data_IF_250506333988
#
_entry.id   IF_250506333988
#
_cell.length_a   1.000
_cell.length_b   1.000
_cell.length_c   1.000
_cell.angle_alpha   90.00
_cell.angle_beta   90.00
_cell.angle_gamma   90.00
#
_symmetry.space_group_name_H-M   'P 1'
#
loop_
_entity.id
_entity.type
_entity.pdbx_description
1 polymer ?
#
# COMPACT_ATOMS: atom_id res chain seq x y z
N UNK A 1 -18.17 0.85 4.47
CA UNK A 1 -17.33 0.47 5.15
C UNK A 1 -15.76 0.15 3.99
N UNK A 2 -14.81 0.83 4.43
CA UNK A 2 -13.79 0.63 3.49
C UNK A 2 -13.30 -0.84 3.36
N UNK A 3 -12.79 -1.65 2.56
CA UNK A 3 -12.37 -2.62 2.39
C UNK A 3 -11.02 -2.58 2.34
N UNK A 4 -10.50 -1.70 3.01
CA UNK A 4 -9.25 -1.39 3.39
C UNK A 4 -8.64 -1.43 4.69
N UNK A 5 -7.84 -1.98 5.18
CA UNK A 5 -7.54 -2.24 6.32
C UNK A 5 -5.60 -1.58 6.33
N UNK A 6 -5.08 -0.26 7.38
CA UNK A 6 -3.73 0.22 7.66
C UNK A 6 -3.32 -0.62 8.36
N UNK A 7 -2.12 -0.97 8.23
CA UNK A 7 -1.10 -1.93 9.37
C UNK A 7 -0.03 -1.20 9.32
N UNK A 8 0.85 -0.98 10.42
CA UNK A 8 2.27 -0.50 10.44
C UNK A 8 3.08 -1.54 10.89
N UNK A 9 2.78 -3.29 11.02
CA UNK A 9 3.70 -4.48 11.49
C UNK A 9 2.30 -5.32 10.33
N UNK A 10 3.32 -6.02 9.75
CA UNK A 10 2.37 -7.54 8.96
C UNK A 10 3.05 -8.51 9.64
N UNK A 11 2.06 -9.87 9.67
CA UNK A 11 2.15 -11.18 9.88
C UNK A 11 2.15 -12.00 8.59
N UNK A 12 2.65 -11.89 8.02
CA UNK A 12 2.17 -12.87 6.16
C UNK A 12 4.11 -12.94 6.10
N UNK A 13 3.96 -14.13 5.08
CA UNK A 13 5.20 -14.26 4.57
C UNK A 13 6.09 -13.06 3.69
N UNK A 14 5.59 -12.44 3.48
CA UNK A 14 6.40 -10.94 2.87
C UNK A 14 6.85 -10.09 4.15
N UNK A 15 7.12 -10.63 5.26
CA UNK A 15 7.52 -10.02 6.40
C UNK A 15 9.34 -10.09 6.47
N UNK A 16 9.19 -10.78 5.79
CA UNK A 16 10.80 -10.98 5.13
C UNK A 16 11.59 -10.33 4.19
N UNK A 17 10.52 -9.94 3.01
CA UNK A 17 11.20 -9.03 2.11
C UNK A 17 10.95 -7.93 2.47
N UNK A 18 9.86 -7.23 3.25
CA UNK A 18 9.77 -5.77 4.20
C UNK A 18 10.88 -5.58 5.18
N UNK A 19 11.56 -6.55 5.90
CA UNK A 19 12.79 -5.93 6.79
C UNK A 19 13.33 -5.17 6.76
N UNK A 20 13.27 -3.96 7.24
CA UNK A 20 14.41 -2.98 7.22
C UNK A 20 14.42 -1.91 5.93
N UNK A 21 13.00 -1.79 4.88
CA UNK A 21 13.02 -1.25 4.05
C UNK A 21 12.82 0.28 4.57
N UNK A 22 13.89 1.45 4.46
CA UNK A 22 13.61 2.84 5.15
C UNK A 22 12.43 3.54 4.61
N UNK A 23 12.39 3.22 2.98
CA UNK A 23 11.44 4.02 2.67
C UNK A 23 9.68 3.39 2.83
N UNK A 24 9.47 2.22 3.28
CA UNK A 24 8.40 1.28 3.74
C UNK A 24 7.56 2.24 5.01
N UNK A 25 6.50 2.69 5.13
CA UNK A 25 5.68 3.90 5.85
C UNK A 25 4.72 2.71 6.33
N UNK A 26 3.48 1.86 5.95
CA UNK A 26 2.64 1.32 6.06
C UNK A 26 2.40 0.17 5.04
N UNK A 27 1.19 -0.94 5.33
CA UNK A 27 0.50 -2.09 4.59
C UNK A 27 -0.80 -1.29 4.47
N UNK A 28 -1.42 -1.31 3.37
CA UNK A 28 -3.16 -2.06 3.17
C UNK A 28 -3.13 -3.52 2.82
N UNK A 29 -4.13 -3.53 3.47
CA UNK A 29 -4.75 -5.04 2.81
C UNK A 29 -6.00 -4.89 2.45
N UNK A 30 -6.48 -5.43 1.56
CA UNK A 30 -7.62 -5.45 0.67
C UNK A 30 -8.36 -6.43 1.16
N UNK A 31 -9.99 -6.40 1.72
CA UNK A 31 -10.45 -7.93 2.22
C UNK A 31 -11.68 -8.28 1.71
N UNK A 32 -11.91 -7.45 0.05
CA UNK A 32 -12.54 -8.13 -0.97
C UNK A 32 -11.50 -8.24 -2.02
N UNK A 33 -12.40 -9.24 -3.23
CA UNK A 33 -12.33 -9.86 -4.36
C UNK A 33 -11.50 -8.39 -5.22
N UNK A 34 -10.28 -8.21 -5.93
CA UNK A 34 -9.27 -9.12 -5.40
C UNK A 34 -8.30 -9.08 -4.36
N UNK A 35 -8.58 -9.67 -3.22
CA UNK A 35 -8.10 -9.96 -1.83
C UNK A 35 -5.87 -9.77 -2.07
N UNK A 36 -5.81 -8.49 -1.40
CA UNK A 36 -4.41 -8.63 -1.67
C UNK A 36 -3.83 -7.42 -0.33
N UNK A 37 -2.17 -7.24 -0.87
CA UNK A 37 -1.37 -6.52 0.42
C UNK A 37 -0.59 -5.50 -0.53
N UNK A 38 -0.59 -4.56 0.03
CA UNK A 38 -0.13 -3.07 -0.89
C UNK A 38 0.57 -2.40 0.10
N UNK A 39 2.24 -2.48 -0.39
CA UNK A 39 3.10 -1.86 0.31
C UNK A 39 2.72 -0.22 0.37
N UNK A 40 2.97 0.72 0.93
CA UNK A 40 3.22 2.40 1.01
C UNK A 40 4.33 2.63 1.63
N UNK A 41 5.10 3.64 0.47
CA UNK A 41 5.94 4.02 1.25
C UNK A 41 6.38 5.62 0.42
N UNK A 42 7.74 5.90 0.11
CA UNK A 42 8.45 7.33 -0.12
C UNK A 42 8.36 6.62 -2.04
N UNK A 43 8.42 7.64 -2.21
CA UNK A 43 9.07 7.57 -3.97
C UNK A 43 10.34 7.17 -4.17
N UNK A 44 9.91 5.97 -4.65
CA UNK A 44 11.55 5.22 -5.16
C UNK A 44 11.12 4.00 -4.54
N UNK A 45 10.13 3.22 -3.50
CA UNK A 45 9.61 2.33 -2.68
C UNK A 45 9.75 1.23 -3.84
N UNK A 46 9.11 0.91 -4.94
CA UNK A 46 9.10 0.25 -6.29
C UNK A 46 10.09 -0.17 -6.35
N UNK A 47 11.27 0.68 -6.93
CA UNK A 47 12.73 0.52 -7.13
C UNK A 47 13.19 -0.51 -6.43
N UNK A 48 13.00 -0.27 -4.94
CA UNK A 48 14.10 -1.22 -3.37
C UNK A 48 13.47 -2.66 -3.24
N UNK A 49 11.48 -2.32 -4.14
CA UNK A 49 11.18 -3.61 -3.87
C UNK A 49 11.17 -4.71 -4.97
N UNK A 50 11.39 -4.29 -6.01
CA UNK A 50 11.08 -5.51 -7.51
C UNK A 50 12.11 -5.97 -7.45
N UNK A 51 13.55 -5.69 -7.20
CA UNK A 51 14.27 -7.27 -7.05
C UNK A 51 14.36 -8.27 -6.20
N UNK A 52 13.34 -8.29 -5.49
CA UNK A 52 12.97 -8.76 -4.02
C UNK A 52 11.56 -9.78 -4.17
N UNK A 53 10.60 -9.57 -5.29
CA UNK A 53 9.33 -9.95 -5.60
C UNK A 53 9.60 -11.11 -6.67
N UNK A 54 8.94 -11.82 -6.42
CA UNK A 54 8.92 -12.95 -7.43
C UNK A 54 7.99 -12.94 -8.85
N UNK A 55 7.30 -11.78 -8.65
CA UNK A 55 6.55 -11.49 -9.84
C UNK A 55 6.86 -10.10 -10.53
N UNK A 56 6.77 -9.57 -11.64
CA UNK A 56 6.43 -8.47 -11.88
C UNK A 56 5.68 -7.17 -11.10
N UNK A 57 6.47 -6.69 -10.49
CA UNK A 57 6.22 -5.59 -9.54
C UNK A 57 5.00 -4.60 -9.91
N UNK A 58 3.72 -4.41 -9.49
CA UNK A 58 2.95 -3.37 -9.57
C UNK A 58 2.85 -2.44 -8.85
N UNK A 59 3.05 -0.69 -9.40
CA UNK A 59 3.33 0.03 -8.74
C UNK A 59 2.43 1.83 -9.30
N UNK A 60 2.34 2.08 -8.07
CA UNK A 60 1.61 3.24 -8.09
C UNK A 60 2.09 4.72 -7.52
N UNK A 61 2.10 5.83 -7.97
CA UNK A 61 3.21 6.94 -7.54
C UNK A 61 1.80 8.16 -7.54
N UNK A 62 1.73 8.68 -6.69
CA UNK A 62 1.32 9.95 -5.81
C UNK A 62 2.52 10.80 -5.45
N UNK A 63 2.01 11.85 -6.71
CA UNK A 63 3.74 12.79 -6.88
C UNK A 63 2.85 13.92 -6.04
N UNK A 64 1.55 13.85 -5.86
CA UNK A 64 1.28 15.32 -5.24
C UNK A 64 1.15 14.82 -3.76
N UNK A 65 0.93 13.92 -2.74
CA UNK A 65 1.27 13.81 -1.47
C UNK A 65 2.09 13.04 -1.29
N UNK A 66 3.25 12.46 -2.32
CA UNK A 66 4.65 11.96 -2.28
C UNK A 66 4.81 11.18 -1.76
N UNK A 67 3.84 9.81 -2.44
CA UNK A 67 4.27 8.28 -2.04
C UNK A 67 3.97 7.51 -2.76
N UNK A 68 4.46 6.31 -2.92
CA UNK A 68 4.44 5.12 -3.97
C UNK A 68 3.34 4.12 -3.07
N UNK A 69 2.73 3.22 -4.38
CA UNK A 69 1.91 1.87 -3.55
C UNK A 69 2.37 0.90 -4.51
N UNK A 70 3.27 -0.21 -3.62
CA UNK A 70 3.41 -1.38 -4.27
C UNK A 70 2.62 -2.33 -4.36
N UNK A 71 2.35 -3.16 -5.03
CA UNK A 71 1.28 -4.14 -4.86
C UNK A 71 2.60 -5.29 -4.10
N UNK A 72 2.04 -6.13 -3.08
CA UNK A 72 2.98 -7.34 -2.64
C UNK A 72 2.70 -8.66 -2.54
N UNK A 73 1.94 -8.45 -3.01
CA UNK A 73 0.95 -10.72 -2.76
C UNK A 73 -0.41 -10.11 -3.07
N UNK A 74 -0.61 -11.11 -3.96
CA UNK A 74 -2.34 -11.29 -4.29
C UNK A 74 -2.48 -12.54 -3.62
N UNK A 75 -3.68 -12.42 -2.18
CA UNK A 75 -4.20 -13.81 -1.34
C UNK A 75 -4.92 -14.80 -2.43
N UNK A 76 -5.69 -13.98 -3.39
CA UNK A 76 -6.56 -14.40 -4.34
C UNK A 76 -5.31 -15.15 -5.48
N UNK A 77 -5.55 -16.48 -6.29
CA UNK A 77 -5.08 -16.66 -7.10
C UNK A 77 -5.15 -15.63 -8.36
N UNK A 78 -4.06 -15.23 -8.92
CA UNK A 78 -4.02 -14.01 -10.26
C UNK A 78 -4.69 -12.88 -10.81
N UNK A 79 -4.43 -12.26 -9.94
CA UNK A 79 -4.82 -11.32 -10.59
C UNK A 79 -3.75 -10.21 -12.11
N UNK A 80 -5.00 -10.81 -12.95
CA UNK A 80 -4.40 -10.67 -14.22
C UNK A 80 -4.74 -9.53 -15.12
N UNK A 81 -6.18 -8.84 -15.05
CA UNK A 81 -6.29 -7.61 -15.37
C UNK A 81 -5.92 -6.35 -15.05
N UNK A 82 -4.64 -5.56 -15.88
CA UNK A 82 -4.05 -4.44 -15.76
C UNK A 82 -5.19 -3.42 -15.19
N UNK A 83 -6.26 -3.30 -16.27
CA UNK A 83 -7.28 -2.34 -15.30
C UNK A 83 -8.10 -2.27 -13.50
N UNK A 84 -8.18 -3.91 -13.54
CA UNK A 84 -8.53 -4.14 -12.15
C UNK A 84 -7.17 -3.93 -10.95
N UNK A 85 -5.77 -3.91 -11.40
CA UNK A 85 -4.97 -3.74 -10.90
C UNK A 85 -4.68 -1.79 -10.28
N UNK A 86 -5.20 -1.07 -11.57
CA UNK A 86 -5.41 -0.18 -11.65
C UNK A 86 -6.24 0.72 -10.99
N UNK A 87 -7.33 -0.19 -11.15
CA UNK A 87 -8.54 0.57 -10.43
C UNK A 87 -8.21 0.30 -8.54
N UNK A 88 -7.79 -0.96 -7.99
CA UNK A 88 -7.45 -1.13 -6.78
C UNK A 88 -6.66 0.04 -6.64
N UNK A 89 -5.32 -0.12 -7.16
CA UNK A 89 -4.63 1.10 -6.66
C UNK A 89 -4.89 2.92 -6.21
N UNK A 90 -6.14 2.61 -7.21
CA UNK A 90 -6.84 4.24 -7.15
C UNK A 90 -7.60 4.04 -5.20
N UNK A 91 -8.26 3.41 -5.41
CA UNK A 91 -8.59 3.00 -4.12
C UNK A 91 -8.09 2.92 -3.00
N UNK A 92 -7.16 2.29 -2.79
CA UNK A 92 -5.91 2.36 -1.67
C UNK A 92 -5.44 3.50 -1.79
N UNK A 93 -4.89 4.43 -2.56
CA UNK A 93 -4.45 5.63 -2.64
C UNK A 93 -5.39 6.45 -1.91
N UNK A 94 -6.67 6.61 -2.51
CA UNK A 94 -7.64 7.52 -1.96
C UNK A 94 -8.37 7.04 0.13
N UNK A 95 -7.95 5.59 0.09
CA UNK A 95 -8.00 5.04 1.21
C UNK A 95 -7.09 6.17 2.04
N UNK A 96 -5.55 5.44 1.62
CA UNK A 96 -4.39 6.38 2.79
C UNK A 96 -4.84 8.09 2.06
N UNK A 97 -5.31 8.45 1.62
CA UNK A 97 -5.33 9.97 1.50
C UNK A 97 -6.29 10.48 2.70
N UNK A 98 -6.97 9.64 2.86
CA UNK A 98 -7.89 10.19 3.59
C UNK A 98 -7.70 9.54 5.22
N UNK A 99 -7.22 8.87 5.17
CA UNK A 99 -6.48 8.15 6.37
C UNK A 99 -5.73 9.24 7.07
N UNK A 100 -4.89 10.00 6.35
CA UNK A 100 -3.85 10.59 6.40
C UNK A 100 -4.19 11.89 7.08
N UNK A 101 -5.42 12.51 5.90
CA UNK A 101 -5.74 13.58 6.33
C UNK A 101 -6.93 14.04 7.88
N UNK A 102 -7.94 12.45 8.25
CA UNK A 102 -7.95 12.88 9.65
C UNK A 102 -7.45 12.07 10.58
N UNK A 103 -5.94 11.54 10.60
CA UNK A 103 -4.94 10.88 11.21
C UNK A 103 -4.17 12.76 11.52
N UNK A 104 -4.40 14.03 10.65
CA UNK A 104 -3.72 15.47 10.84
C UNK A 104 -4.66 16.10 11.51
N UNK A 105 -6.01 16.09 11.39
CA UNK A 105 -7.12 16.71 11.60
C UNK A 105 -7.22 16.29 13.20
N UNK A 106 -7.12 15.16 13.77
CA UNK A 106 -7.19 14.52 15.05
C UNK A 106 -5.89 15.27 15.89
N UNK A 107 -4.91 15.51 15.21
CA UNK A 107 -3.72 15.82 15.63
C UNK A 107 -3.72 17.40 16.15
N UNK A 108 -4.23 18.26 15.46
CA UNK A 108 -4.52 19.33 15.30
C UNK A 108 -5.68 19.72 16.57
N UNK A 109 -6.73 18.59 16.43
CA UNK A 109 -7.53 19.06 17.78
C UNK A 109 -6.96 19.06 19.06
N UNK A 110 -5.46 18.78 19.09
CA UNK A 110 -5.07 17.87 20.46
C UNK A 110 -4.17 18.72 20.90
N UNK A 111 -3.62 19.71 19.58
CA UNK A 111 -2.35 20.83 20.45
C UNK A 111 -3.07 22.28 20.38
N UNK A 112 -4.55 22.02 20.21
CA UNK A 112 -5.02 23.58 20.69
C UNK A 112 -5.70 23.39 22.04
#
# INVERSE_FOLDING_TARGET
MSNWIIGSDMNSGVKGICKNVPELRHYLVHLEHPRCIVAIGDIGLGAVLAPQLDVNPYFYKNRTQDFELVLLEGIDEDITDLKEIQTLFYDAATHYCIHTQDALAMQMAKDC
#
